data_IF_303150193189
#
_entry.id   IF_303150193189
#
_cell.length_a   1.000
_cell.length_b   1.000
_cell.length_c   1.000
_cell.angle_alpha   90.00
_cell.angle_beta   90.00
_cell.angle_gamma   90.00
#
_symmetry.space_group_name_H-M   'P 1'
#
loop_
_entity.id
_entity.type
_entity.pdbx_description
1 polymer ?
#
# COMPACT_ATOMS: atom_id res chain seq x y z
N UNK A 1 9.03 5.58 24.93
CA UNK A 1 7.52 4.72 25.27
C UNK A 1 7.81 3.57 24.18
N UNK A 2 7.26 2.37 24.92
CA UNK A 2 7.83 1.20 24.36
C UNK A 2 6.29 0.72 23.43
N UNK A 3 6.41 0.73 21.90
CA UNK A 3 5.35 0.63 21.11
C UNK A 3 5.57 -1.07 21.26
N UNK A 4 4.48 -1.32 20.56
CA UNK A 4 4.63 -3.06 20.01
C UNK A 4 3.79 -3.08 18.88
N UNK A 5 4.79 -3.38 17.51
CA UNK A 5 4.34 -4.41 16.36
C UNK A 5 4.22 -5.57 16.73
N UNK A 6 2.74 -5.88 15.72
CA UNK A 6 2.58 -7.05 15.48
C UNK A 6 3.42 -7.53 14.12
N UNK A 7 3.89 -8.79 13.81
CA UNK A 7 5.20 -8.53 13.02
C UNK A 7 4.19 -9.85 12.37
N UNK A 8 3.36 -9.60 10.65
CA UNK A 8 3.00 -10.93 10.41
C UNK A 8 3.60 -11.31 8.78
N UNK A 9 4.66 -12.26 8.28
CA UNK A 9 5.27 -11.96 7.91
C UNK A 9 4.71 -12.69 6.30
N UNK A 10 3.39 -13.99 6.88
CA UNK A 10 2.61 -14.52 5.92
C UNK A 10 3.55 -15.61 5.40
N UNK A 11 2.93 -15.49 3.70
CA UNK A 11 3.47 -16.61 2.75
C UNK A 11 4.44 -15.85 2.05
N UNK A 12 4.93 -16.90 1.27
CA UNK A 12 5.86 -16.72 -0.32
C UNK A 12 7.13 -15.45 0.44
N UNK A 13 7.32 -14.79 -0.46
CA UNK A 13 8.15 -14.01 -0.35
C UNK A 13 8.10 -13.13 0.97
N UNK A 14 6.94 -13.08 1.85
CA UNK A 14 6.72 -12.45 2.83
C UNK A 14 7.89 -12.52 3.85
N UNK A 15 8.29 -13.67 4.31
CA UNK A 15 9.19 -14.16 5.65
C UNK A 15 10.80 -13.38 5.04
N UNK A 16 11.28 -13.37 4.04
CA UNK A 16 12.18 -12.99 3.48
C UNK A 16 12.28 -11.30 3.30
N UNK A 17 11.66 -10.41 3.12
CA UNK A 17 11.07 -8.83 2.63
C UNK A 17 10.94 -8.45 4.13
N UNK A 18 9.80 -9.21 4.78
CA UNK A 18 10.00 -8.90 6.10
C UNK A 18 11.15 -8.82 7.09
N UNK A 19 12.15 -10.11 7.17
CA UNK A 19 13.25 -10.41 7.83
C UNK A 19 14.36 -8.92 7.66
N UNK A 20 14.42 -8.56 6.11
CA UNK A 20 15.00 -6.97 5.54
C UNK A 20 14.77 -5.73 6.35
N UNK A 21 13.20 -5.90 6.40
CA UNK A 21 12.48 -4.61 7.11
C UNK A 21 12.80 -5.02 8.67
N UNK A 22 12.90 -5.55 8.79
CA UNK A 22 13.41 -5.43 11.05
C UNK A 22 14.96 -5.48 10.45
N UNK A 23 15.74 -5.83 10.13
CA UNK A 23 17.04 -4.89 9.57
C UNK A 23 16.79 -3.36 9.80
N UNK A 24 15.41 -3.00 8.83
CA UNK A 24 16.07 -1.13 8.64
C UNK A 24 15.41 -0.77 10.29
N UNK A 25 14.17 -1.28 10.39
CA UNK A 25 13.78 -0.64 12.04
C UNK A 25 14.71 -1.02 13.11
N UNK A 26 15.67 -2.01 12.73
CA UNK A 26 16.48 -1.79 13.98
C UNK A 26 17.66 -0.92 13.94
N UNK A 27 18.02 -0.59 12.51
CA UNK A 27 18.83 0.50 12.35
C UNK A 27 18.65 1.34 12.67
N UNK A 28 16.85 2.31 12.64
CA UNK A 28 16.50 3.36 13.48
C UNK A 28 16.14 3.27 14.37
N UNK A 29 15.79 2.19 15.26
CA UNK A 29 15.84 1.99 16.75
C UNK A 29 17.41 2.49 17.23
N UNK A 30 18.15 2.30 16.52
CA UNK A 30 19.76 2.31 17.20
C UNK A 30 20.07 4.12 17.00
N UNK A 31 19.79 4.29 15.86
CA UNK A 31 20.09 5.97 15.36
C UNK A 31 19.31 6.73 16.03
N UNK A 32 17.76 6.12 16.18
CA UNK A 32 16.89 7.96 16.62
C UNK A 32 16.54 7.49 18.15
N UNK A 33 17.45 6.14 19.09
CA UNK A 33 16.82 5.61 20.22
C UNK A 33 15.95 5.56 20.62
N UNK A 34 15.15 4.72 19.52
CA UNK A 34 13.88 3.87 19.67
C UNK A 34 13.61 2.92 20.55
N UNK A 35 12.52 2.45 21.31
CA UNK A 35 12.64 0.84 21.46
C UNK A 35 11.37 0.67 20.91
N UNK A 36 11.07 -0.61 20.24
CA UNK A 36 10.01 -1.04 19.17
C UNK A 36 10.04 -2.66 19.98
N UNK A 37 9.02 -3.12 20.56
CA UNK A 37 8.97 -4.93 20.74
C UNK A 37 7.87 -5.51 19.23
N UNK A 38 8.87 -6.66 18.62
CA UNK A 38 8.34 -6.98 17.67
C UNK A 38 7.88 -8.12 17.99
N UNK A 39 6.03 -8.39 17.79
CA UNK A 39 5.75 -9.79 18.22
C UNK A 39 5.41 -10.27 17.47
N UNK A 40 5.81 -11.58 17.41
CA UNK A 40 5.52 -12.18 15.92
C UNK A 40 4.28 -12.92 16.06
N UNK A 41 3.42 -13.11 14.93
CA UNK A 41 1.87 -13.89 14.43
C UNK A 41 1.99 -14.42 12.91
N UNK A 42 1.16 -15.45 12.88
CA UNK A 42 1.24 -16.84 11.86
C UNK A 42 -0.23 -16.25 11.11
N UNK A 43 -0.30 -16.18 10.11
CA UNK A 43 -0.97 -15.81 9.21
C UNK A 43 -1.12 -16.44 7.57
N UNK A 44 -2.25 -16.71 7.19
CA UNK A 44 -1.98 -16.94 5.80
C UNK A 44 -2.32 -18.65 5.56
N UNK A 45 -1.97 -18.88 4.38
CA UNK A 45 -0.96 -20.43 4.42
C UNK A 45 -0.15 -21.09 5.52
N UNK A 46 0.94 -20.22 5.97
CA UNK A 46 1.43 -20.81 6.96
C UNK A 46 0.61 -20.94 8.12
N UNK A 47 -0.26 -20.13 8.60
CA UNK A 47 -0.92 -20.29 9.47
C UNK A 47 -1.90 -21.12 9.60
N UNK A 48 -2.72 -21.75 8.47
CA UNK A 48 -3.35 -23.00 7.58
C UNK A 48 -2.82 -24.16 7.67
N UNK A 49 -0.81 -24.33 8.08
CA UNK A 49 -0.43 -25.42 8.22
C UNK A 49 -0.26 -25.91 9.41
N UNK A 50 -0.66 -25.13 10.32
CA UNK A 50 -0.47 -25.18 12.01
C UNK A 50 -1.58 -24.97 12.61
N UNK A 51 -2.51 -24.52 11.78
CA UNK A 51 -4.68 -24.32 12.85
C UNK A 51 -5.49 -24.76 12.15
N UNK A 52 -5.37 -25.38 10.79
CA UNK A 52 -5.75 -25.30 9.97
C UNK A 52 -7.16 -24.24 9.73
N UNK A 53 -6.49 -22.82 9.74
CA UNK A 53 -7.27 -21.63 9.90
C UNK A 53 -5.87 -20.69 9.25
N UNK A 54 -6.25 -19.79 8.26
CA UNK A 54 -6.02 -18.81 8.03
C UNK A 54 -5.41 -17.56 8.53
N UNK A 55 -6.47 -17.41 9.86
CA UNK A 55 -6.30 -16.32 11.06
C UNK A 55 -6.46 -16.96 12.07
N UNK A 56 -5.41 -17.01 12.98
CA UNK A 56 -6.13 -17.99 14.50
C UNK A 56 -6.16 -16.96 15.31
N UNK A 57 -7.19 -16.96 16.13
CA UNK A 57 -7.61 -16.40 17.25
C UNK A 57 -6.49 -15.82 18.44
N UNK A 58 -5.28 -16.25 18.30
CA UNK A 58 -3.84 -16.04 18.77
C UNK A 58 -3.38 -15.01 18.03
N UNK A 59 -3.57 -14.90 16.31
CA UNK A 59 -2.37 -13.81 15.50
C UNK A 59 -3.84 -12.66 16.16
N UNK A 60 -4.81 -12.81 16.27
CA UNK A 60 -5.71 -11.80 16.43
C UNK A 60 -5.54 -11.11 17.66
N UNK A 61 -5.69 -11.78 18.62
CA UNK A 61 -5.79 -11.14 20.00
C UNK A 61 -4.14 -11.01 19.89
N UNK A 62 -2.75 -11.06 19.52
CA UNK A 62 -1.47 -10.65 19.34
C UNK A 62 -2.15 -9.08 18.66
N UNK A 63 -3.06 -8.63 17.51
CA UNK A 63 -2.69 -7.98 17.31
C UNK A 63 -3.74 -6.43 17.60
N UNK A 64 -4.72 -7.26 18.41
CA UNK A 64 -5.39 -5.99 19.63
C UNK A 64 -4.36 -6.10 20.36
N UNK A 65 -3.40 -6.32 21.10
CA UNK A 65 -2.51 -5.76 21.79
C UNK A 65 -0.91 -4.79 21.19
N UNK A 66 -1.45 -5.00 19.65
CA UNK A 66 0.09 -3.71 19.50
C UNK A 66 -0.69 -2.88 19.17
N UNK A 67 0.53 -1.45 18.54
CA UNK A 67 -0.25 -0.13 18.25
C UNK A 67 0.12 -0.14 16.74
N UNK A 68 0.99 -0.97 15.89
CA UNK A 68 0.21 -1.86 14.54
C UNK A 68 0.75 -2.43 13.95
N UNK A 69 0.33 -2.68 13.19
CA UNK A 69 0.83 -4.11 11.78
C UNK A 69 1.62 -4.27 11.24
N UNK A 70 2.79 -5.14 10.89
CA UNK A 70 3.94 -5.19 9.81
C UNK A 70 3.28 -6.40 8.94
N UNK A 71 2.77 -6.50 8.01
CA UNK A 71 2.37 -7.10 7.26
C UNK A 71 3.38 -7.75 6.21
N UNK A 72 3.03 -8.96 5.77
CA UNK A 72 3.94 -8.94 4.23
C UNK A 72 2.98 -9.54 3.03
N UNK A 73 3.09 -11.26 2.74
CA UNK A 73 2.12 -11.10 2.22
C UNK A 73 1.58 -12.47 2.32
N UNK A 74 0.52 -12.53 1.74
CA UNK A 74 -0.72 -14.28 2.07
C UNK A 74 -1.22 -14.55 0.61
N UNK A 75 -1.12 -15.64 0.52
CA UNK A 75 -1.76 -16.50 -0.44
C UNK A 75 -0.43 -17.38 -1.49
N UNK A 76 -1.40 -18.53 -1.78
CA UNK A 76 -0.26 -19.47 -2.53
C UNK A 76 -0.56 -18.95 -4.48
N UNK A 77 -0.11 -20.27 -5.09
CA UNK A 77 0.23 -20.64 -6.67
C UNK A 77 -1.16 -20.65 -6.87
N UNK A 78 -1.51 -19.66 -8.38
CA UNK A 78 -2.90 -19.43 -8.63
C UNK A 78 -3.28 -20.77 -8.70
N UNK A 79 -2.40 -21.40 -9.74
CA UNK A 79 -2.88 -23.25 -9.85
C UNK A 79 -3.58 -24.10 -8.44
N UNK A 80 -3.09 -23.58 -7.49
CA UNK A 80 -3.28 -24.42 -6.52
C UNK A 80 -4.42 -23.46 -5.46
N UNK A 81 -5.60 -22.44 -6.06
CA UNK A 81 -6.31 -21.84 -5.51
C UNK A 81 -7.21 -22.66 -4.53
N UNK A 82 -7.80 -23.70 -5.33
CA UNK A 82 -8.97 -24.55 -4.88
C UNK A 82 -8.43 -25.67 -3.85
N UNK A 83 -7.01 -25.75 -3.57
CA UNK A 83 -6.61 -26.23 -2.47
C UNK A 83 -7.30 -25.62 -1.00
N UNK A 84 -7.70 -26.49 0.20
CA UNK A 84 -7.89 -25.67 1.48
C UNK A 84 -7.01 -24.78 2.30
N UNK A 85 -5.45 -25.45 1.57
CA UNK A 85 -4.86 -24.15 2.46
C UNK A 85 -5.04 -22.79 1.24
N UNK A 86 -5.14 -22.90 0.34
CA UNK A 86 -5.07 -21.37 -0.72
C UNK A 86 -6.36 -20.89 -1.00
N UNK A 87 -7.47 -21.50 -0.39
CA UNK A 87 -9.21 -21.32 -0.77
C UNK A 87 -9.39 -20.02 0.25
N UNK A 88 -9.59 -18.95 -0.51
CA UNK A 88 -9.99 -17.87 -0.06
C UNK A 88 -9.18 -17.17 1.12
N UNK A 89 -7.82 -17.96 1.03
CA UNK A 89 -6.76 -17.41 2.50
C UNK A 89 -6.76 -15.61 2.22
N UNK A 90 -6.15 -15.17 0.75
CA UNK A 90 -6.80 -13.33 1.17
C UNK A 90 -7.97 -13.30 1.85
N UNK A 91 -9.03 -13.86 1.72
CA UNK A 91 -10.04 -12.96 2.49
C UNK A 91 -10.38 -13.39 3.39
N UNK A 92 -9.74 -14.62 4.02
CA UNK A 92 -9.40 -14.90 5.71
C UNK A 92 -8.53 -14.35 6.11
N UNK A 93 -7.72 -13.77 5.54
CA UNK A 93 -6.34 -13.40 6.55
C UNK A 93 -7.02 -11.98 5.94
N UNK A 94 -6.18 -11.10 5.20
CA UNK A 94 -6.14 -9.50 5.31
C UNK A 94 -7.06 -8.93 5.23
N UNK A 95 -8.35 -9.21 4.36
CA UNK A 95 -9.28 -8.72 4.06
C UNK A 95 -10.27 -8.85 5.53
N UNK A 96 -10.46 -10.44 6.48
CA UNK A 96 -10.57 -10.09 8.23
C UNK A 96 -9.71 -9.46 8.81
N UNK A 97 -8.31 -8.84 8.75
CA UNK A 97 -8.00 -7.86 9.60
C UNK A 97 -8.60 -6.77 9.40
N UNK A 98 -8.72 -6.32 7.71
CA UNK A 98 -9.40 -4.96 7.73
C UNK A 98 -10.60 -4.98 8.13
N UNK A 99 -11.63 -5.94 8.07
CA UNK A 99 -12.54 -5.75 8.81
C UNK A 99 -12.64 -5.91 10.59
N UNK A 100 -12.28 -6.45 11.12
CA UNK A 100 -11.89 -6.83 12.44
C UNK A 100 -11.72 -5.58 13.43
N UNK A 101 -10.08 -4.75 12.81
CA UNK A 101 -10.03 -3.34 12.88
C UNK A 101 -10.49 -2.07 12.67
N UNK A 102 -11.29 -2.25 11.37
CA UNK A 102 -12.07 -1.15 11.10
C UNK A 102 -11.09 -0.25 10.01
N UNK A 103 -10.11 -1.08 9.45
CA UNK A 103 -9.17 -0.03 8.58
C UNK A 103 -10.34 0.38 7.28
N UNK A 104 -10.51 1.96 7.70
CA UNK A 104 -11.58 2.77 6.60
C UNK A 104 -10.88 2.95 5.32
N UNK A 105 -9.48 3.70 5.59
CA UNK A 105 -8.72 4.50 4.67
C UNK A 105 -7.49 3.57 4.37
N UNK A 106 -7.43 3.37 3.13
CA UNK A 106 -6.18 2.75 2.15
C UNK A 106 -5.27 3.71 1.77
N UNK A 107 -3.99 4.04 2.02
CA UNK A 107 -3.46 4.67 1.46
C UNK A 107 -1.97 3.78 0.21
N UNK A 108 -1.87 4.29 -0.65
CA UNK A 108 -1.22 3.63 -1.82
C UNK A 108 -0.18 4.94 -2.52
N UNK A 109 0.64 5.22 -1.91
CA UNK A 109 1.62 5.62 -2.86
C UNK A 109 2.30 5.79 -4.13
N UNK A 110 2.11 6.68 -4.93
CA UNK A 110 2.70 6.16 -6.33
C UNK A 110 3.62 6.99 -6.39
N UNK A 111 5.08 6.57 -6.97
CA UNK A 111 6.26 7.74 -6.89
C UNK A 111 6.97 7.04 -8.33
N UNK A 112 7.43 7.63 -9.32
CA UNK A 112 8.52 7.51 -9.69
C UNK A 112 9.69 8.02 -9.67
N UNK A 113 10.51 6.91 -9.10
CA UNK A 113 12.06 7.50 -8.88
C UNK A 113 13.12 7.99 -10.01
N UNK A 114 13.21 8.72 -10.22
CA UNK A 114 14.63 9.75 -11.02
C UNK A 114 15.27 8.48 -11.81
N UNK A 115 16.23 7.75 -10.88
CA UNK A 115 17.09 6.53 -10.88
C UNK A 115 16.18 5.32 -12.21
N UNK A 116 15.02 5.33 -12.15
CA UNK A 116 13.88 3.80 -12.61
C UNK A 116 13.07 4.20 -13.56
N UNK A 117 13.41 5.83 -14.17
CA UNK A 117 12.40 6.29 -15.17
C UNK A 117 12.31 5.29 -16.27
N UNK A 118 13.52 4.40 -16.74
CA UNK A 118 13.63 3.79 -17.62
C UNK A 118 12.46 2.35 -17.60
N UNK A 119 12.14 2.07 -16.16
CA UNK A 119 11.48 0.53 -16.51
C UNK A 119 10.30 0.96 -16.60
N UNK A 120 9.72 2.88 -16.10
CA UNK A 120 8.54 2.96 -15.99
C UNK A 120 7.88 2.44 -18.11
N UNK A 121 6.76 2.17 -17.90
CA UNK A 121 6.16 1.98 -19.09
C UNK A 121 5.76 2.99 -19.96
N UNK A 122 5.86 4.32 -19.28
CA UNK A 122 5.21 5.64 -19.99
C UNK A 122 6.63 6.42 -20.79
N UNK A 123 5.95 7.42 -21.90
CA UNK A 123 6.83 7.75 -22.60
C UNK A 123 7.81 8.90 -21.41
N UNK A 124 9.19 8.76 -22.10
CA UNK A 124 9.92 9.90 -21.04
C UNK A 124 9.34 10.92 -21.27
N UNK A 125 8.69 11.77 -22.00
CA UNK A 125 8.21 13.10 -21.95
C UNK A 125 7.16 13.48 -20.59
N UNK A 126 6.48 12.32 -20.51
CA UNK A 126 5.83 11.99 -19.20
C UNK A 126 6.35 12.14 -18.05
N UNK A 127 6.80 11.20 -17.77
CA UNK A 127 7.75 10.78 -16.29
C UNK A 127 8.29 12.12 -16.16
N UNK A 128 9.41 12.83 -17.26
CA UNK A 128 10.04 13.82 -16.95
C UNK A 128 9.35 15.13 -15.54
N UNK A 129 8.24 15.16 -16.14
CA UNK A 129 7.32 16.29 -15.22
C UNK A 129 6.99 15.84 -13.79
N UNK A 130 7.55 14.53 -13.44
CA UNK A 130 7.63 13.75 -12.25
C UNK A 130 6.32 12.72 -12.18
N UNK A 131 6.26 12.22 -11.02
CA UNK A 131 4.98 11.78 -10.60
C UNK A 131 5.18 10.98 -9.38
N UNK A 132 4.21 11.86 -8.34
CA UNK A 132 4.28 11.26 -6.72
C UNK A 132 2.33 11.89 -6.36
N UNK A 133 2.21 10.92 -6.27
CA UNK A 133 0.67 10.78 -6.30
C UNK A 133 0.18 10.02 -5.05
N UNK A 134 -0.63 9.92 -4.35
CA UNK A 134 -1.26 9.11 -3.02
C UNK A 134 -2.92 8.93 -3.00
N UNK A 135 -3.07 7.54 -3.71
CA UNK A 135 -4.54 7.51 -3.50
C UNK A 135 -5.23 6.70 -1.93
N UNK A 136 -5.95 7.55 -2.01
CA UNK A 136 -6.59 7.14 -0.35
C UNK A 136 -8.24 6.86 -0.65
N UNK A 137 -8.25 5.00 -0.32
CA UNK A 137 -9.44 4.25 -1.14
C UNK A 137 -9.93 4.28 0.32
N UNK A 138 -11.60 4.33 0.24
CA UNK A 138 -12.34 3.67 0.87
C UNK A 138 -12.58 2.13 1.04
N UNK A 139 -12.01 2.00 2.46
CA UNK A 139 -11.77 0.23 2.52
C UNK A 139 -13.19 -0.77 3.06
N UNK A 140 -14.20 0.58 3.50
CA UNK A 140 -15.23 -0.59 4.15
C UNK A 140 -16.82 -0.43 3.65
N UNK A 141 -17.06 -0.22 2.46
CA UNK A 141 -17.94 0.10 1.60
C UNK A 141 -17.98 -0.21 0.14
N UNK A 142 -19.01 0.18 -0.07
CA UNK A 142 -19.22 -0.22 -2.19
C UNK A 142 -19.54 -1.60 -2.20
N UNK A 143 -19.59 -1.83 -3.74
CA UNK A 143 -19.76 -3.56 -4.05
C UNK A 143 -19.15 -4.29 -3.23
N UNK A 144 -17.92 -4.41 -2.51
CA UNK A 144 -17.06 -5.23 -1.53
C UNK A 144 -17.84 -5.85 -0.28
N UNK A 145 -19.01 -5.32 -0.10
CA UNK A 145 -19.26 -5.16 1.46
C UNK A 145 -20.99 -4.93 1.34
N UNK A 146 -21.58 -4.53 0.14
CA UNK A 146 -22.45 -5.02 -0.37
C UNK A 146 -23.54 -6.38 -0.22
N UNK A 147 -24.84 -5.97 -0.84
CA UNK A 147 -25.40 -7.51 -0.49
C UNK A 147 -24.81 -8.11 -2.12
N UNK A 148 -24.99 -9.10 -2.28
CA UNK A 148 -24.32 -10.20 -3.11
C UNK A 148 -25.59 -10.83 -3.32
N UNK A 149 -25.97 -10.93 -4.74
CA UNK A 149 -27.04 -12.52 -5.17
C UNK A 149 -26.77 -12.94 -5.83
N UNK A 150 -26.91 -14.44 -6.21
CA UNK A 150 -27.09 -15.26 -7.77
C UNK A 150 -28.62 -15.81 -7.64
N UNK A 151 -29.16 -15.70 -8.35
CA UNK A 151 -30.48 -15.93 -8.43
C UNK A 151 -30.99 -16.60 -9.72
N UNK A 152 -32.26 -17.60 -9.77
CA UNK A 152 -32.54 -17.85 -11.30
C UNK A 152 -34.70 -17.81 -10.80
N UNK A 153 -34.18 -16.75 -11.85
CA UNK A 153 -35.82 -16.34 -12.24
C UNK A 153 -36.48 -17.18 -14.03
N UNK A 154 -37.40 -16.99 -13.97
CA UNK A 154 -38.21 -17.48 -15.30
C UNK A 154 -36.97 -18.03 -16.58
N UNK A 155 -36.53 -18.82 -15.82
CA UNK A 155 -35.06 -20.03 -16.59
C UNK A 155 -34.51 -18.56 -17.37
N UNK A 156 -34.10 -17.74 -16.24
CA UNK A 156 -32.52 -17.16 -16.72
C UNK A 156 -31.77 -16.50 -15.23
N UNK A 157 -30.37 -16.59 -15.39
CA UNK A 157 -29.71 -16.26 -14.16
C UNK A 157 -29.43 -14.84 -13.76
N UNK A 158 -29.57 -14.43 -12.47
CA UNK A 158 -29.06 -13.12 -12.63
C UNK A 158 -28.00 -13.01 -11.37
N UNK A 159 -27.19 -12.05 -11.38
CA UNK A 159 -26.14 -11.04 -10.06
C UNK A 159 -26.42 -10.08 -9.85
N UNK A 160 -26.82 -9.86 -8.63
CA UNK A 160 -27.03 -8.86 -8.35
C UNK A 160 -25.65 -7.98 -6.99
N UNK A 161 -25.04 -6.68 -7.27
CA UNK A 161 -24.17 -6.66 -6.14
C UNK A 161 -24.37 -4.76 -5.78
N UNK A 162 -24.39 -4.90 -4.54
CA UNK A 162 -25.48 -3.65 -3.96
C UNK A 162 -24.00 -2.32 -3.90
N UNK A 163 -24.19 -0.75 -4.26
CA UNK A 163 -23.37 -0.44 -3.93
C UNK A 163 -24.07 0.56 -2.65
N UNK A 164 -23.25 1.02 -1.95
CA UNK A 164 -24.38 1.37 -0.94
C UNK A 164 -22.86 2.59 0.34
N UNK A 165 -23.44 3.61 0.64
CA UNK A 165 -22.31 4.57 1.26
C UNK A 165 -23.57 5.53 2.05
N UNK A 166 -22.89 5.77 3.02
CA UNK A 166 -23.68 6.83 3.94
C UNK A 166 -22.85 8.16 3.76
N UNK A 167 -23.27 9.10 4.59
CA UNK A 167 -22.53 10.55 4.45
C UNK A 167 -21.58 10.36 5.42
N UNK A 168 -21.64 9.72 6.46
CA UNK A 168 -20.39 9.44 7.73
C UNK A 168 -19.24 9.03 6.93
N UNK A 169 -19.24 8.05 6.54
CA UNK A 169 -18.77 6.87 5.69
C UNK A 169 -17.86 7.70 4.61
N UNK A 170 -18.59 8.57 3.81
CA UNK A 170 -17.56 9.63 2.25
C UNK A 170 -17.18 10.50 3.59
N UNK A 171 -17.71 11.30 4.26
CA UNK A 171 -17.26 12.58 4.82
C UNK A 171 -15.84 11.66 6.21
N UNK A 172 -15.36 10.87 6.73
CA UNK A 172 -14.73 10.68 7.40
C UNK A 172 -13.22 10.32 6.44
N UNK A 173 -13.76 9.36 5.12
CA UNK A 173 -12.49 9.39 4.02
C UNK A 173 -12.36 10.50 3.36
N UNK A 174 -12.92 11.31 3.50
CA UNK A 174 -12.65 12.80 2.82
C UNK A 174 -11.90 13.74 3.72
N UNK A 175 -12.17 13.50 4.94
CA UNK A 175 -11.43 14.33 6.11
C UNK A 175 -9.78 13.59 5.82
N UNK A 176 -9.71 12.54 6.07
CA UNK A 176 -8.12 11.59 5.58
C UNK A 176 -7.82 11.92 4.39
N UNK A 177 -8.17 12.56 3.33
CA UNK A 177 -7.43 12.88 2.52
C UNK A 177 -7.41 14.65 2.10
N UNK A 178 -7.78 15.11 2.70
CA UNK A 178 -7.65 16.50 2.94
C UNK A 178 -6.58 16.56 3.99
N UNK A 179 -6.58 15.84 5.09
CA UNK A 179 -5.54 16.11 6.34
C UNK A 179 -4.28 15.57 5.37
N UNK A 180 -4.52 14.38 4.55
CA UNK A 180 -2.76 13.98 3.74
C UNK A 180 -2.74 15.12 2.59
N UNK A 181 -3.22 15.82 2.11
CA UNK A 181 -3.08 17.05 1.13
C UNK A 181 -2.33 17.82 2.27
N UNK A 182 -2.62 18.46 3.33
CA UNK A 182 -2.00 19.57 3.96
C UNK A 182 -0.52 19.11 4.00
N UNK A 183 -0.47 18.02 4.19
CA UNK A 183 1.18 17.63 4.81
C UNK A 183 1.91 17.23 3.12
N UNK A 184 0.99 17.41 2.11
CA UNK A 184 1.96 17.23 0.62
C UNK A 184 1.41 18.51 -0.10
N UNK A 185 0.82 18.74 -1.57
CA UNK A 185 1.23 19.68 -1.86
C UNK A 185 -0.39 20.48 -2.07
N UNK A 186 -1.07 20.50 -1.05
CA UNK A 186 -2.52 21.04 -0.86
C UNK A 186 -3.41 20.70 -2.04
N UNK A 187 -3.44 19.65 -2.76
CA UNK A 187 -4.35 19.54 -4.06
C UNK A 187 -4.68 17.83 -3.35
N UNK A 188 -6.30 17.79 -3.91
CA UNK A 188 -7.15 16.43 -3.65
C UNK A 188 -8.02 16.44 -5.33
N UNK A 189 -7.69 15.41 -5.88
CA UNK A 189 -8.55 15.12 -6.89
C UNK A 189 -9.73 13.98 -6.47
N UNK A 190 -10.73 14.36 -6.09
CA UNK A 190 -11.81 13.44 -5.66
C UNK A 190 -12.26 12.85 -7.30
N UNK A 191 -12.69 10.84 -7.49
CA UNK A 191 -12.90 10.46 -8.30
C UNK A 191 -13.82 9.93 -8.02
N UNK A 192 -15.12 10.12 -8.64
CA UNK A 192 -16.40 9.54 -8.98
C UNK A 192 -17.20 8.91 -10.41
N UNK A 193 -18.23 8.38 -10.13
CA UNK A 193 -19.49 8.29 -11.67
C UNK A 193 -20.58 8.96 -11.32
N UNK A 194 -20.29 10.34 -10.75
CA UNK A 194 -21.86 10.95 -10.18
C UNK A 194 -22.69 11.46 -11.58
N UNK A 195 -22.27 11.29 -12.92
CA UNK A 195 -23.16 11.70 -13.73
C UNK A 195 -23.77 10.39 -14.01
N UNK A 196 -23.93 8.96 -13.30
CA UNK A 196 -24.84 8.04 -13.23
C UNK A 196 -25.28 7.46 -12.41
N UNK A 197 -24.51 7.17 -11.12
CA UNK A 197 -24.42 6.87 -9.70
C UNK A 197 -24.82 7.63 -8.80
N UNK A 198 -26.15 7.19 -8.01
CA UNK A 198 -26.74 8.28 -6.71
C UNK A 198 -25.41 8.07 -5.64
N UNK A 199 -25.39 6.80 -5.54
CA UNK A 199 -24.21 6.56 -4.80
C UNK A 199 -22.48 7.65 -4.82
N UNK A 200 -22.46 7.70 -6.04
CA UNK A 200 -21.25 8.86 -6.00
C UNK A 200 -22.27 10.50 -6.17
N UNK A 201 -23.49 10.60 -6.73
CA UNK A 201 -24.08 11.88 -6.20
C UNK A 201 -23.61 12.21 -4.72
N UNK A 202 -23.93 11.27 -4.25
CA UNK A 202 -23.75 11.53 -2.78
C UNK A 202 -22.18 11.68 -2.53
N UNK A 203 -21.18 10.51 -2.56
CA UNK A 203 -19.58 10.88 -2.79
C UNK A 203 -19.57 12.41 -2.47
N UNK A 204 -19.77 12.87 -4.12
CA UNK A 204 -19.41 14.07 -4.46
C UNK A 204 -20.33 15.40 -3.62
N UNK A 205 -21.21 15.28 -3.59
CA UNK A 205 -21.70 16.22 -2.43
C UNK A 205 -21.24 16.52 -0.92
N UNK A 206 -20.93 15.16 -0.62
CA UNK A 206 -20.34 15.17 0.68
C UNK A 206 -19.08 15.50 0.94
N UNK A 207 -17.96 15.06 -0.13
CA UNK A 207 -16.55 15.41 -0.41
C UNK A 207 -16.69 17.31 -0.71
N UNK A 208 -17.66 17.51 -1.34
CA UNK A 208 -17.59 19.26 -1.30
C UNK A 208 -18.13 19.67 -0.40
N UNK A 209 -18.83 19.25 0.66
CA UNK A 209 -19.45 20.07 1.73
C UNK A 209 -17.60 19.81 2.83
N UNK A 210 -17.25 19.12 2.92
CA UNK A 210 -16.16 19.02 4.17
C UNK A 210 -14.57 19.50 3.27
N UNK A 211 -14.71 19.75 2.41
CA UNK A 211 -13.55 20.90 1.46
C UNK A 211 -14.14 22.44 2.33
N UNK A 212 -15.14 22.57 2.85
CA UNK A 212 -14.71 24.35 3.43
C UNK A 212 -14.32 24.01 4.93
N UNK A 213 -14.20 22.84 5.00
CA UNK A 213 -13.43 23.04 6.11
C UNK A 213 -11.60 23.19 6.25
N UNK A 214 -11.25 22.63 4.35
CA UNK A 214 -10.03 22.92 4.22
C UNK A 214 -9.91 24.09 2.87
N UNK A 215 -9.96 24.93 3.56
CA UNK A 215 -10.08 26.11 2.43
C UNK A 215 -8.19 26.21 1.79
N UNK A 216 -7.85 25.87 2.27
CA UNK A 216 -5.89 25.86 1.71
C UNK A 216 -5.06 24.54 0.89
N UNK A 217 -7.04 23.84 0.77
CA UNK A 217 -6.38 23.03 0.11
C UNK A 217 -6.97 22.66 -1.69
N UNK A 218 -6.79 22.55 -2.50
CA UNK A 218 -7.79 22.51 -4.29
C UNK A 218 -8.17 21.54 -4.28
N UNK A 219 -9.83 21.64 -4.11
CA UNK A 219 -10.48 20.58 -4.38
C UNK A 219 -10.70 20.56 -6.01
N UNK A 220 -10.59 19.19 -6.86
CA UNK A 220 -11.11 18.85 -8.07
C UNK A 220 -11.49 18.01 -7.97
N UNK A 221 -12.86 17.70 -9.40
CA UNK A 221 -13.75 16.60 -9.13
C UNK A 221 -13.38 15.83 -10.77
N UNK A 222 -13.18 14.58 -10.89
CA UNK A 222 -12.66 13.73 -11.72
C UNK A 222 -13.72 12.52 -12.00
N UNK A 223 -14.52 12.23 -13.11
CA UNK A 223 -15.03 11.08 -13.58
C UNK A 223 -13.83 9.85 -13.89
N UNK A 224 -14.01 8.26 -12.67
CA UNK A 224 -13.19 7.27 -12.96
C UNK A 224 -12.80 7.09 -13.94
N UNK A 225 -13.47 7.31 -15.42
CA UNK A 225 -13.06 6.93 -16.43
C UNK A 225 -12.24 7.76 -17.15
N UNK A 226 -12.69 9.33 -16.83
CA UNK A 226 -11.19 10.26 -17.23
C UNK A 226 -9.71 10.28 -16.49
N UNK A 227 -10.36 9.61 -14.98
CA UNK A 227 -8.98 9.86 -14.03
C UNK A 227 -8.26 8.49 -14.36
N UNK A 228 -8.78 7.12 -14.98
CA UNK A 228 -7.94 6.00 -15.77
C UNK A 228 -7.19 7.07 -17.25
N UNK A 229 -7.71 7.06 -17.76
CA UNK A 229 -7.09 8.05 -18.74
C UNK A 229 -6.09 9.20 -18.68
N UNK A 230 -5.80 9.91 -17.48
CA UNK A 230 -5.27 11.04 -17.15
C UNK A 230 -4.10 10.27 -16.22
N UNK A 231 -4.03 9.47 -15.04
CA UNK A 231 -3.24 8.33 -14.68
C UNK A 231 -2.12 7.83 -15.81
N UNK A 232 -2.49 7.96 -16.88
CA UNK A 232 -1.73 7.67 -18.04
C UNK A 232 -0.87 8.80 -18.83
N UNK A 233 -1.97 9.59 -18.87
CA UNK A 233 -1.39 10.83 -20.16
C UNK A 233 -0.81 11.97 -19.19
N UNK A 234 -1.16 12.04 -18.07
CA UNK A 234 -0.43 13.23 -17.26
C UNK A 234 -0.34 12.93 -15.72
N UNK A 235 0.28 11.85 -15.08
CA UNK A 235 0.22 11.80 -13.89
C UNK A 235 0.78 13.05 -12.86
N UNK A 236 1.02 13.63 -13.53
CA UNK A 236 2.15 14.79 -12.91
C UNK A 236 1.03 15.70 -11.97
N UNK A 237 -0.25 15.80 -12.61
CA UNK A 237 -1.66 16.73 -12.29
C UNK A 237 -1.64 16.40 -10.43
N UNK A 238 -1.63 14.92 -10.15
CA UNK A 238 -2.36 14.76 -9.28
C UNK A 238 -1.47 14.25 -7.98
N UNK A 239 -2.04 15.14 -6.75
CA UNK A 239 -1.16 15.05 -5.55
C UNK A 239 -1.87 13.55 -4.43
N UNK A 240 -3.17 13.94 -3.97
CA UNK A 240 -3.81 13.24 -3.35
C UNK A 240 -5.14 12.69 -4.11
N UNK A 241 -5.32 11.19 -4.21
CA UNK A 241 -6.44 10.56 -5.03
C UNK A 241 -7.50 10.52 -3.86
N UNK A 242 -8.82 10.60 -4.06
CA UNK A 242 -9.54 9.85 -3.51
C UNK A 242 -11.08 9.80 -3.75
N UNK A 243 -11.83 8.26 -3.71
CA UNK A 243 -12.56 7.32 -3.92
C UNK A 243 -12.75 6.25 -3.29
N UNK A 244 -13.95 5.90 -4.22
CA UNK A 244 -14.48 4.25 -3.41
C UNK A 244 -13.72 3.72 -3.82
N UNK A 245 -14.26 2.33 -2.56
CA UNK A 245 -13.73 1.41 -2.56
C UNK A 245 -13.22 0.37 -3.99
N UNK A 246 -14.19 -0.06 -4.65
CA UNK A 246 -14.03 -0.43 -6.37
C UNK A 246 -13.39 0.34 -7.13
N UNK A 247 -13.38 1.90 -7.25
CA UNK A 247 -12.62 2.99 -7.63
C UNK A 247 -11.34 2.43 -7.48
N UNK A 248 -10.98 3.27 -6.39
CA UNK A 248 -10.12 2.93 -5.53
C UNK A 248 -9.26 1.45 -5.78
N UNK A 249 -9.51 0.56 -5.92
CA UNK A 249 -8.90 -0.55 -5.96
C UNK A 249 -8.48 -0.83 -7.67
N UNK A 250 -9.17 -0.07 -8.94
CA UNK A 250 -8.82 -0.53 -10.21
C UNK A 250 -7.65 0.66 -10.55
N UNK A 251 -7.91 1.88 -10.19
CA UNK A 251 -7.07 3.10 -9.97
C UNK A 251 -5.61 2.77 -9.45
N UNK A 252 -5.67 2.93 -8.70
CA UNK A 252 -4.33 2.29 -7.84
C UNK A 252 -3.37 1.51 -7.98
N UNK A 253 -4.31 0.03 -8.66
CA UNK A 253 -3.53 -1.19 -9.31
C UNK A 253 -3.18 -0.30 -10.69
N UNK A 254 -3.67 0.23 -11.46
CA UNK A 254 -3.36 0.85 -12.41
C UNK A 254 -2.21 2.68 -12.41
N UNK A 255 -2.55 2.59 -11.29
CA UNK A 255 -0.91 3.64 -11.59
C UNK A 255 0.25 2.95 -10.46
N UNK A 256 -0.24 1.38 -9.78
CA UNK A 256 1.28 0.86 -9.57
C UNK A 256 2.18 0.51 -10.88
N UNK A 257 1.55 0.34 -11.70
CA UNK A 257 2.55 -0.32 -12.99
C UNK A 257 3.22 0.87 -13.30
N UNK A 258 3.28 2.36 -13.14
CA UNK A 258 3.81 3.60 -13.37
C UNK A 258 5.22 3.24 -12.96
N UNK A 259 5.65 2.93 -11.62
CA UNK A 259 7.22 2.86 -11.19
C UNK A 259 7.76 1.52 -11.70
N UNK A 260 7.20 1.05 -12.69
CA UNK A 260 7.77 -0.15 -13.26
C UNK A 260 7.81 -1.16 -12.62
N UNK A 261 7.59 -1.31 -10.88
CA UNK A 261 7.78 -2.56 -10.45
C UNK A 261 7.05 -2.24 -8.88
N UNK A 262 5.69 -3.35 -8.49
CA UNK A 262 4.79 -3.56 -7.44
C UNK A 262 6.03 -3.70 -6.48
N UNK A 263 7.30 -4.38 -6.17
CA UNK A 263 8.37 -4.19 -5.12
C UNK A 263 8.93 -2.87 -4.54
N UNK A 264 8.28 -1.63 -5.23
CA UNK A 264 8.76 -0.37 -4.88
C UNK A 264 7.66 0.25 -4.05
N UNK A 265 6.50 -0.52 -3.98
CA UNK A 265 5.10 0.17 -3.40
C UNK A 265 5.02 -0.06 -1.85
N UNK A 266 4.73 1.17 -1.36
CA UNK A 266 3.98 0.55 0.17
C UNK A 266 2.66 0.73 0.19
N UNK A 267 1.75 0.49 1.04
CA UNK A 267 0.45 0.42 1.62
C UNK A 267 0.17 0.33 2.66
N UNK A 268 -0.75 1.45 3.38
CA UNK A 268 -1.57 1.69 4.70
C UNK A 268 -2.82 1.17 5.22
N UNK A 269 -3.15 0.48 5.61
CA UNK A 269 -4.66 0.48 5.59
C UNK A 269 -5.01 0.85 7.56
N UNK A 270 -5.09 2.27 7.32
CA UNK A 270 -6.04 3.09 8.87
C UNK A 270 -7.04 3.20 9.44
N UNK A 271 -7.25 2.83 10.55
CA UNK A 271 -8.53 3.26 11.57
C UNK A 271 -8.20 4.27 11.93
N UNK A 272 -9.90 4.72 12.62
CA UNK A 272 -10.19 6.55 13.01
C UNK A 272 -9.15 6.21 14.15
N UNK A 273 -8.73 5.48 14.65
CA UNK A 273 -8.22 5.72 16.24
C UNK A 273 -6.55 5.72 15.76
N UNK A 274 -6.42 5.61 14.37
CA UNK A 274 -4.74 5.65 14.11
C UNK A 274 -4.11 4.47 14.26
N UNK A 275 -4.51 3.18 14.42
CA UNK A 275 -3.95 1.94 14.44
C UNK A 275 -4.18 1.54 13.17
N UNK A 276 -2.89 0.66 12.69
CA UNK A 276 -2.10 1.01 10.88
C UNK A 276 -2.41 -0.31 10.84
N UNK A 277 -2.49 -1.52 9.63
CA UNK A 277 -1.64 -2.19 9.13
C UNK A 277 -0.78 -1.91 7.64
N UNK A 278 0.43 -1.98 7.65
CA UNK A 278 1.73 -1.63 6.70
C UNK A 278 2.21 -2.82 6.20
N UNK A 279 1.79 -2.82 4.57
CA UNK A 279 2.25 -3.69 3.48
C UNK A 279 3.07 -3.32 2.65
N UNK A 280 3.31 -4.21 1.93
CA UNK A 280 3.31 -4.54 -0.04
C UNK A 280 2.17 -4.67 -0.66
N UNK A 281 2.50 -3.99 -1.01
CA UNK A 281 0.55 -4.43 -2.46
C UNK A 281 0.51 -5.73 -3.33
N UNK A 282 1.54 -6.17 -3.16
CA UNK A 282 1.81 -7.02 -4.03
C UNK A 282 1.90 -8.54 -3.52
N UNK A 283 1.26 -9.40 -3.98
CA UNK A 283 1.15 -11.12 -3.79
C UNK A 283 2.55 -11.65 -3.04
N UNK A 284 2.65 -12.93 -2.91
CA UNK A 284 3.35 -13.48 -2.03
C UNK A 284 4.26 -14.07 -3.20
N UNK A 285 3.95 -14.05 -4.74
CA UNK A 285 4.98 -14.49 -5.48
C UNK A 285 6.03 -15.65 -5.05
N UNK A 286 5.29 -16.81 -4.91
CA UNK A 286 5.35 -18.12 -4.61
C UNK A 286 6.61 -18.81 -5.34
N UNK A 287 6.68 -18.11 -6.76
CA UNK A 287 7.75 -18.90 -7.50
C UNK A 287 9.12 -18.66 -7.58
N UNK A 288 9.38 -17.57 -6.68
CA UNK A 288 10.77 -16.72 -6.33
C UNK A 288 11.22 -16.86 -5.14
N UNK A 289 9.53 -17.16 -4.10
CA UNK A 289 10.23 -17.54 -2.53
C UNK A 289 11.48 -18.18 -2.13
N UNK A 290 12.26 -17.44 -1.25
CA UNK A 290 13.26 -18.28 -0.45
C UNK A 290 14.47 -18.41 -1.66
N UNK A 291 14.83 -17.92 -2.85
CA UNK A 291 15.36 -18.01 -4.08
C UNK A 291 16.21 -16.68 -3.19
N UNK A 292 16.07 -15.40 -2.30
CA UNK A 292 16.95 -14.30 -1.97
C UNK A 292 17.06 -13.01 -3.04
N UNK A 293 16.29 -13.36 -4.14
CA UNK A 293 15.65 -12.58 -5.24
C UNK A 293 14.86 -11.76 -5.29
N UNK A 294 13.63 -11.44 -4.04
CA UNK A 294 12.97 -10.70 -3.82
C UNK A 294 13.11 -9.31 -3.68
N UNK A 295 12.65 -8.04 -4.10
CA UNK A 295 12.66 -6.90 -3.86
C UNK A 295 12.27 -6.08 -2.81
N UNK A 296 12.83 -6.11 -1.54
CA UNK A 296 12.62 -5.84 0.40
C UNK A 296 11.95 -3.98 -0.09
N UNK A 297 11.91 -3.81 -1.06
CA UNK A 297 11.83 -1.79 -0.70
C UNK A 297 10.35 -1.70 -0.44
N UNK A 298 9.71 -2.45 -1.10
CA UNK A 298 7.98 -2.02 -0.47
C UNK A 298 8.01 -2.51 0.97
N UNK A 299 8.43 -3.54 1.53
CA UNK A 299 8.16 -3.57 2.88
C UNK A 299 9.05 -2.91 3.39
N UNK A 300 9.76 -2.32 3.36
CA UNK A 300 10.73 -1.58 3.98
C UNK A 300 10.16 0.02 4.08
N UNK A 301 9.63 -0.03 2.81
CA UNK A 301 8.23 1.66 2.64
C UNK A 301 7.36 1.48 3.45
N UNK A 302 7.05 0.31 3.78
CA UNK A 302 5.92 -0.27 5.00
C UNK A 302 6.22 0.11 5.86
N UNK A 303 7.67 -0.18 6.36
CA UNK A 303 7.95 0.41 7.87
C UNK A 303 8.10 1.62 8.04
N UNK A 304 8.14 2.53 7.24
CA UNK A 304 8.63 3.88 6.67
C UNK A 304 7.63 4.56 7.29
N UNK A 305 6.24 4.23 6.27
CA UNK A 305 4.57 4.59 5.99
C UNK A 305 4.17 4.28 7.99
N UNK A 306 4.46 3.40 8.55
CA UNK A 306 4.65 3.09 9.80
C UNK A 306 4.68 3.90 10.94
N UNK A 307 6.04 4.24 10.60
CA UNK A 307 6.84 5.28 11.53
C UNK A 307 5.91 6.35 11.35
N UNK A 308 5.75 7.25 10.32
CA UNK A 308 5.10 8.06 9.82
C UNK A 308 3.73 7.89 10.56
N UNK A 309 2.54 7.07 10.45
CA UNK A 309 1.32 7.28 10.17
C UNK A 309 0.86 6.81 11.71
N UNK A 310 1.20 5.95 12.46
CA UNK A 310 1.18 4.55 13.74
C UNK A 310 1.80 5.66 14.63
N UNK A 311 3.00 5.71 14.58
CA UNK A 311 3.85 6.74 15.43
C UNK A 311 4.29 8.14 15.32
N UNK A 312 3.56 8.63 14.17
CA UNK A 312 3.95 10.88 14.17
C UNK A 312 6.01 10.52 14.27
N UNK A 313 6.38 9.62 13.75
CA UNK A 313 7.89 9.47 13.28
C UNK A 313 8.59 10.20 12.16
N UNK A 314 8.01 11.71 11.94
CA UNK A 314 8.49 11.99 10.57
C UNK A 314 10.02 11.62 9.82
N UNK A 315 10.76 12.32 10.56
CA UNK A 315 12.00 12.35 10.82
C UNK A 315 12.78 10.79 10.50
N UNK A 316 12.94 9.98 10.97
CA UNK A 316 13.01 8.18 10.84
C UNK A 316 12.16 7.88 9.72
N UNK A 317 11.14 8.11 9.06
CA UNK A 317 10.36 7.49 8.06
C UNK A 317 11.25 8.40 6.52
N UNK A 318 11.63 9.63 7.06
CA UNK A 318 12.14 10.26 5.59
C UNK A 318 13.59 9.65 5.77
N UNK A 319 14.07 8.97 6.71
CA UNK A 319 15.23 8.73 6.87
C UNK A 319 15.02 7.53 5.58
N UNK A 320 14.71 6.17 5.78
CA UNK A 320 14.51 5.25 5.75
C UNK A 320 14.19 5.79 3.45
N UNK A 321 13.28 6.44 3.88
CA UNK A 321 13.26 6.93 2.33
C UNK A 321 13.93 7.59 1.62
N UNK A 322 14.54 8.24 2.03
CA UNK A 322 15.76 9.00 1.52
C UNK A 322 17.56 7.95 1.44
N UNK A 323 17.42 6.86 2.08
CA UNK A 323 18.38 6.06 2.22
C UNK A 323 17.95 5.02 1.11
N UNK A 324 16.52 4.48 0.97
CA UNK A 324 15.80 3.93 -0.78
C UNK A 324 16.58 4.32 -1.56
N UNK A 325 16.04 6.04 -1.83
CA UNK A 325 16.46 7.03 -2.43
C UNK A 325 18.27 6.89 -3.22
N UNK A 326 18.89 6.99 -2.14
CA UNK A 326 19.92 6.81 -2.15
C UNK A 326 20.92 5.60 -2.80
N UNK A 327 20.34 4.69 -2.41
CA UNK A 327 20.34 3.15 -2.74
C UNK A 327 20.59 2.78 -4.54
N UNK A 328 19.32 3.29 -4.88
CA UNK A 328 18.69 3.12 -5.97
C UNK A 328 19.47 4.24 -6.45
N UNK A 329 20.12 5.27 -6.39
CA UNK A 329 21.20 6.55 -6.69
C UNK A 329 22.35 5.52 -7.02
N UNK A 330 23.08 4.79 -6.37
CA UNK A 330 23.90 3.96 -6.16
C UNK A 330 24.12 2.88 -7.72
N UNK A 331 22.80 3.24 -7.98
CA UNK A 331 22.41 2.05 -9.10
C UNK A 331 22.19 0.34 -8.90
N UNK A 332 21.92 0.01 -7.49
CA UNK A 332 21.37 -1.10 -6.91
C UNK A 332 20.27 -1.68 -7.21
N UNK A 333 20.05 -2.13 -7.95
CA UNK A 333 18.58 -3.09 -8.48
C UNK A 333 18.76 -4.62 -8.15
N UNK A 334 17.02 -4.81 -7.60
CA UNK A 334 16.98 -6.50 -7.59
C UNK A 334 16.38 -6.74 -9.03
N UNK A 335 16.03 -8.02 -9.09
CA UNK A 335 16.32 -8.69 -10.59
C UNK A 335 14.93 -7.96 -11.30
N UNK A 336 13.72 -7.45 -10.14
CA UNK A 336 12.30 -7.17 -10.71
C UNK A 336 12.54 -5.36 -11.58
N UNK A 337 13.68 -4.98 -11.06
CA UNK A 337 13.63 -3.35 -11.46
C UNK A 337 15.28 -3.78 -12.20
N UNK A 338 15.92 -4.41 -12.68
CA UNK A 338 16.85 -4.56 -13.26
C UNK A 338 17.04 -4.72 -14.76
N UNK A 339 17.32 -3.71 -15.60
CA UNK A 339 17.75 -3.68 -16.70
C UNK A 339 18.69 -3.67 -17.86
N UNK A 340 19.11 -4.80 -18.63
CA UNK A 340 20.24 -4.52 -19.30
C UNK A 340 20.79 -3.44 -19.74
N UNK A 341 20.10 -2.60 -20.30
CA UNK A 341 19.40 -1.60 -21.38
C UNK A 341 19.92 0.08 -20.72
N UNK A 342 20.41 0.11 -19.59
CA UNK A 342 20.77 1.19 -19.10
C UNK A 342 21.64 2.18 -19.48
N UNK A 343 21.89 3.18 -20.33
CA UNK A 343 22.82 3.82 -20.80
C UNK A 343 22.99 5.01 -19.93
N UNK A 344 23.25 4.66 -19.01
CA UNK A 344 23.32 5.65 -17.57
C UNK A 344 24.84 5.56 -16.67
N UNK A 345 25.12 6.86 -17.07
CA UNK A 345 26.33 7.37 -16.90
C UNK A 345 26.96 6.72 -15.25
N UNK A 346 25.80 6.02 -14.55
CA UNK A 346 26.25 5.37 -13.16
C UNK A 346 26.39 3.27 -13.37
N UNK A 347 27.39 2.89 -12.87
CA UNK A 347 27.54 1.49 -13.14
C UNK A 347 26.19 0.85 -12.36
N UNK A 348 25.27 0.04 -13.37
CA UNK A 348 24.20 -0.53 -12.61
C UNK A 348 24.55 -2.21 -11.95
N UNK A 349 24.47 -1.84 -10.89
CA UNK A 349 24.30 -3.55 -10.28
C UNK A 349 23.32 -4.38 -9.88
N UNK A 350 23.03 -5.21 -10.19
CA UNK A 350 21.99 -6.04 -9.85
C UNK A 350 22.71 -6.86 -8.46
N UNK A 351 21.50 -6.71 -7.81
CA UNK A 351 21.68 -7.43 -6.33
C UNK A 351 20.61 -8.29 -5.90
N UNK A 352 20.81 -8.91 -4.99
CA UNK A 352 19.75 -9.71 -4.23
C UNK A 352 19.14 -9.02 -3.12
N UNK A 353 18.29 -9.63 -2.56
CA UNK A 353 17.25 -9.11 -1.62
C UNK A 353 18.16 -8.32 -0.28
N UNK A 354 18.77 -9.10 0.09
CA UNK A 354 20.01 -8.85 1.50
C UNK A 354 20.99 -7.42 1.02
N UNK A 355 21.63 -7.71 -0.35
CA UNK A 355 22.50 -6.88 -1.08
C UNK A 355 22.07 -5.50 -1.20
N UNK A 356 20.42 -5.45 -1.39
CA UNK A 356 20.00 -3.89 -1.72
C UNK A 356 19.40 -3.56 -0.32
N UNK A 357 19.53 -4.51 1.13
CA UNK A 357 19.38 -3.84 1.85
C UNK A 357 19.95 -3.48 2.75
N UNK A 358 21.42 -3.92 2.38
CA UNK A 358 22.83 -3.89 3.03
C UNK A 358 23.18 -2.49 2.55
N UNK A 359 22.94 -1.94 1.30
CA UNK A 359 23.13 -0.54 0.41
C UNK A 359 22.48 0.12 1.35
N UNK A 360 21.26 -0.21 1.49
CA UNK A 360 20.10 0.65 2.04
C UNK A 360 20.46 1.40 3.38
N UNK A 361 20.85 0.20 4.12
CA UNK A 361 21.31 0.29 5.83
C UNK A 361 22.85 1.43 5.71
N UNK A 362 23.71 1.05 4.95
CA UNK A 362 24.73 2.42 4.73
C UNK A 362 24.51 3.28 4.66
N UNK A 363 23.11 3.86 4.25
CA UNK A 363 23.02 5.58 4.47
C UNK A 363 21.70 5.58 5.36
N UNK A 364 21.58 4.87 6.38
CA UNK A 364 21.01 4.94 7.70
C UNK A 364 21.68 4.69 8.59
N UNK A 365 22.94 4.20 8.72
CA UNK A 365 24.00 4.44 9.63
C UNK A 365 25.17 5.68 9.48
N UNK A 366 25.27 6.21 8.19
CA UNK A 366 26.19 7.36 8.20
C UNK A 366 25.25 8.24 9.36
N UNK A 367 26.24 9.32 10.07
CA UNK A 367 25.78 10.40 10.46
C UNK A 367 25.49 11.51 9.13
N UNK A 368 24.48 12.84 9.42
CA UNK A 368 23.91 12.92 8.01
C UNK A 368 25.38 13.79 7.71
N UNK A 369 25.59 14.51 6.82
CA UNK A 369 26.56 15.54 6.91
C UNK A 369 26.34 16.73 6.65
N UNK A 370 26.54 17.13 8.05
CA UNK A 370 26.00 18.57 8.13
C UNK A 370 26.09 19.49 6.89
#
# INVERSE_FOLDING_TARGET
>A
MKKRIAVLPGDGIGEEVMAQALRVLEAVESRFEHEFEKVHGVVGGAAFDKYGSHMPNETLDLAYNCNAILFGSVGGPVADMDLPKWKNCEANSILNLRKTFKFNANFRPVKIFPELKDISPLRAEVIQKGVDMVFVRELLGDCYFGEHKQYSENGKRYGTDQIIYDEEQVAAIAHVAFKAARIRRNKVTSVDKANVLDSSKLWRAVVTEVSKDYSDVELEHMLVDNCAMQIIRDPSQFDVVVTTNMFGDILSDAAAVLPGSLGLLASASLNKDGFGLYEPPGGSAQDIAGTGVANPVAQILSVAMMLRYSFQLEAEATSIERAVSSALGAGCRTRDIYTKTASSENQIKLVNCEEMTDEILSYIKRPALV
#
